data_IF_826035670863
#
_entry.id   IF_826035670863
#
_cell.length_a   1.000
_cell.length_b   1.000
_cell.length_c   1.000
_cell.angle_alpha   90.00
_cell.angle_beta   90.00
_cell.angle_gamma   90.00
#
_symmetry.space_group_name_H-M   'P 1'
#
loop_
_entity.id
_entity.type
_entity.pdbx_description
1 polymer ?
#
# COMPACT_ATOMS: atom_id res chain seq x y z
N UNK A 1 -36.91 -18.17 27.57
CA UNK A 1 -36.23 -17.12 27.90
C UNK A 1 -36.43 -16.06 26.99
N UNK A 2 -37.80 -15.49 26.77
CA UNK A 2 -38.21 -14.89 25.69
C UNK A 2 -37.69 -13.56 24.96
N UNK A 3 -37.36 -13.65 23.49
CA UNK A 3 -36.37 -13.27 22.65
C UNK A 3 -37.32 -11.85 22.25
N UNK A 4 -37.96 -10.97 22.82
CA UNK A 4 -38.47 -10.27 22.18
C UNK A 4 -38.26 -8.16 22.47
N UNK A 5 -37.26 -8.15 23.50
CA UNK A 5 -36.50 -7.14 24.09
C UNK A 5 -35.52 -6.36 24.23
N UNK A 6 -34.53 -6.43 23.06
CA UNK A 6 -33.45 -6.24 22.59
C UNK A 6 -33.59 -5.02 21.39
N UNK A 7 -33.41 -3.95 21.57
CA UNK A 7 -34.00 -2.70 20.74
C UNK A 7 -32.43 -1.92 20.84
N UNK A 8 -32.25 -1.46 19.13
CA UNK A 8 -30.77 -0.65 18.96
C UNK A 8 -30.66 0.32 20.18
N UNK A 9 -32.01 1.19 20.78
CA UNK A 9 -32.10 2.09 21.76
C UNK A 9 -31.50 1.71 23.25
N UNK A 10 -31.95 0.55 23.40
CA UNK A 10 -31.42 -0.21 24.84
C UNK A 10 -29.82 -0.35 24.84
N UNK A 11 -29.37 -0.76 23.85
CA UNK A 11 -27.89 -1.27 23.17
C UNK A 11 -27.64 -0.03 23.66
N UNK A 12 -27.63 1.23 23.05
CA UNK A 12 -26.87 2.67 23.67
C UNK A 12 -27.25 3.26 24.67
N UNK A 13 -28.15 2.69 25.24
CA UNK A 13 -27.97 3.85 26.88
C UNK A 13 -27.20 2.78 27.57
N UNK A 14 -27.51 1.37 27.42
CA UNK A 14 -26.61 -0.16 28.49
C UNK A 14 -25.05 0.73 28.08
N UNK A 15 -24.41 0.71 27.16
CA UNK A 15 -23.15 1.04 26.55
C UNK A 15 -22.63 2.34 26.89
N UNK A 16 -23.43 3.25 26.88
CA UNK A 16 -23.10 4.86 27.19
C UNK A 16 -23.36 5.11 28.65
N UNK A 17 -24.16 3.98 29.55
CA UNK A 17 -23.81 3.77 30.75
C UNK A 17 -22.56 3.13 31.42
N UNK A 18 -22.31 2.29 31.06
CA UNK A 18 -21.12 1.83 31.23
C UNK A 18 -19.70 2.36 30.93
N UNK A 19 -19.66 2.77 29.88
CA UNK A 19 -18.56 3.70 29.69
C UNK A 19 -17.95 4.97 30.61
N UNK A 20 -19.16 5.50 31.03
CA UNK A 20 -19.19 6.84 32.28
C UNK A 20 -18.67 5.81 33.54
N UNK A 21 -18.89 4.77 34.15
CA UNK A 21 -18.18 4.07 34.98
C UNK A 21 -16.48 3.81 35.04
N UNK A 22 -16.68 3.08 33.82
CA UNK A 22 -15.10 3.03 33.57
C UNK A 22 -14.00 3.98 33.52
N UNK A 23 -14.77 5.22 33.39
CA UNK A 23 -13.84 6.46 32.94
C UNK A 23 -13.69 7.04 34.87
N UNK A 24 -14.28 6.41 35.51
CA UNK A 24 -14.46 7.08 36.53
C UNK A 24 -13.38 6.46 37.68
N UNK A 25 -13.13 5.26 37.31
CA UNK A 25 -12.60 3.85 38.00
C UNK A 25 -10.53 3.99 37.29
N UNK A 26 -10.29 4.66 35.99
CA UNK A 26 -9.49 4.42 35.63
C UNK A 26 -8.87 5.98 35.26
N UNK A 27 -8.63 6.53 36.84
CA UNK A 27 -8.06 7.59 37.00
C UNK A 27 -6.45 7.40 37.62
N UNK A 28 -5.71 6.29 37.29
CA UNK A 28 -4.92 5.98 37.02
C UNK A 28 -4.62 5.10 35.88
N UNK A 29 -4.10 6.68 34.73
CA UNK A 29 -3.63 6.37 33.32
C UNK A 29 -2.83 4.99 33.17
N UNK A 30 -3.26 4.24 32.42
CA UNK A 30 -2.30 3.28 31.99
C UNK A 30 -1.29 3.15 31.52
N UNK A 31 -1.17 4.61 31.41
CA UNK A 31 0.34 5.28 30.29
C UNK A 31 0.96 6.25 31.01
N UNK A 32 0.49 5.87 32.24
CA UNK A 32 1.58 7.13 33.19
C UNK A 32 3.47 6.54 32.53
N UNK A 33 3.56 5.59 32.61
CA UNK A 33 4.87 5.29 31.83
C UNK A 33 5.57 5.42 30.58
N UNK A 34 4.62 6.33 29.75
CA UNK A 34 4.96 7.21 28.53
C UNK A 34 4.80 8.43 29.16
N UNK A 35 5.03 9.22 29.74
CA UNK A 35 4.49 10.54 30.45
C UNK A 35 6.02 11.24 30.71
N UNK A 36 7.02 10.61 29.98
CA UNK A 36 8.05 11.66 29.89
C UNK A 36 7.91 13.24 29.07
N UNK A 37 7.27 14.17 29.94
CA UNK A 37 6.55 15.12 29.47
C UNK A 37 8.19 16.47 29.00
N UNK A 38 8.68 15.72 28.60
CA UNK A 38 9.57 16.96 27.77
C UNK A 38 9.22 18.13 27.03
N UNK A 39 9.21 19.23 27.90
CA UNK A 39 8.34 20.63 27.44
C UNK A 39 8.46 20.88 25.90
N UNK A 40 9.81 20.52 25.25
CA UNK A 40 9.42 20.38 23.73
C UNK A 40 8.75 19.64 23.33
N UNK A 41 8.82 18.46 23.74
CA UNK A 41 7.44 17.42 23.03
C UNK A 41 6.36 17.85 22.31
N UNK A 42 5.72 19.09 23.10
CA UNK A 42 4.58 19.36 22.61
C UNK A 42 4.66 20.40 20.99
N UNK A 43 5.81 20.81 20.58
CA UNK A 43 6.59 21.61 19.34
C UNK A 43 6.98 20.53 18.50
N UNK A 44 5.55 20.97 17.41
CA UNK A 44 6.35 19.85 15.89
C UNK A 44 7.69 20.12 16.05
N UNK A 45 8.25 19.14 15.14
CA UNK A 45 10.04 18.45 15.17
C UNK A 45 10.39 20.50 13.84
N UNK A 46 9.72 20.18 12.88
CA UNK A 46 9.55 21.37 11.82
C UNK A 46 9.71 22.59 12.74
N UNK A 47 9.12 23.18 13.34
CA UNK A 47 8.60 24.15 14.36
C UNK A 47 9.76 24.65 15.87
N UNK A 48 10.87 23.35 15.36
CA UNK A 48 12.39 23.46 16.24
C UNK A 48 11.74 22.72 18.01
N UNK A 49 10.59 21.57 17.82
CA UNK A 49 10.96 20.86 18.56
C UNK A 49 11.59 19.56 18.67
N UNK A 50 11.88 19.05 19.53
CA UNK A 50 12.86 17.77 19.55
C UNK A 50 12.39 16.56 18.75
N UNK A 51 12.94 16.62 17.43
CA UNK A 51 12.65 15.23 16.63
C UNK A 51 12.44 14.22 17.56
N UNK A 52 11.43 13.19 16.86
CA UNK A 52 10.85 11.75 17.71
C UNK A 52 12.55 10.91 17.21
N UNK A 53 13.34 10.95 15.85
CA UNK A 53 14.27 10.52 15.44
C UNK A 53 15.55 11.80 15.16
N UNK A 54 16.43 11.53 16.26
CA UNK A 54 17.31 12.14 16.44
C UNK A 54 18.64 11.56 15.77
N UNK A 55 18.45 10.24 15.54
CA UNK A 55 19.95 9.42 14.57
C UNK A 55 19.29 9.32 13.22
N UNK A 56 18.96 9.92 12.31
CA UNK A 56 18.83 9.96 10.75
C UNK A 56 19.93 9.16 10.06
N UNK A 57 20.17 7.83 10.36
CA UNK A 57 20.68 7.22 8.78
C UNK A 57 19.68 6.21 8.05
N UNK A 58 19.37 7.03 7.16
CA UNK A 58 17.92 6.52 6.26
C UNK A 58 19.47 5.54 5.42
N UNK A 59 18.60 4.78 4.42
CA UNK A 59 19.44 3.68 3.07
C UNK A 59 19.65 4.73 1.93
N UNK A 60 20.12 4.83 1.20
CA UNK A 60 20.44 5.74 0.12
C UNK A 60 19.06 4.51 -0.50
N UNK A 61 18.63 5.80 -2.08
CA UNK A 61 17.42 5.26 -2.66
C UNK A 61 17.89 5.42 -4.14
N UNK A 62 18.15 5.23 -5.23
CA UNK A 62 17.73 3.73 -5.51
C UNK A 62 19.23 3.19 -5.22
N UNK A 63 18.83 1.37 -4.73
CA UNK A 63 19.51 0.77 -4.54
C UNK A 63 20.55 -0.03 -5.65
N UNK A 64 21.69 0.37 -5.75
CA UNK A 64 22.77 -0.02 -6.77
C UNK A 64 23.91 -0.87 -6.31
N UNK A 65 24.02 -2.22 -6.66
CA UNK A 65 25.29 -2.81 -6.22
C UNK A 65 26.09 -3.27 -7.52
N UNK A 66 27.03 -4.07 -7.46
CA UNK A 66 27.82 -4.69 -8.29
C UNK A 66 26.64 -5.59 -9.38
N UNK A 67 26.04 -6.31 -9.05
CA UNK A 67 25.43 -7.70 -9.65
C UNK A 67 24.30 -6.83 -10.24
N UNK A 68 23.81 -5.53 -10.10
CA UNK A 68 22.79 -5.30 -11.07
C UNK A 68 23.27 -4.38 -12.18
N UNK A 69 24.74 -3.45 -12.54
CA UNK A 69 25.58 -3.04 -13.00
C UNK A 69 26.08 -4.47 -14.22
N UNK A 70 26.30 -5.66 -13.82
CA UNK A 70 27.14 -6.77 -14.46
C UNK A 70 25.41 -7.04 -15.25
N UNK A 71 24.21 -7.21 -14.44
CA UNK A 71 23.25 -7.63 -15.43
C UNK A 71 22.76 -6.79 -16.52
N UNK A 72 22.89 -5.53 -16.67
CA UNK A 72 22.89 -4.48 -17.01
C UNK A 72 23.60 -4.35 -18.65
N UNK A 73 24.98 -4.87 -18.54
CA UNK A 73 26.36 -4.80 -19.12
C UNK A 73 25.66 -5.89 -19.98
N UNK A 74 25.42 -7.25 -19.09
CA UNK A 74 25.58 -8.74 -19.85
C UNK A 74 24.47 -8.46 -20.84
N UNK A 75 22.87 -7.91 -20.25
CA UNK A 75 22.04 -7.56 -21.37
C UNK A 75 22.47 -6.64 -22.61
N UNK A 76 23.45 -5.49 -22.79
CA UNK A 76 23.33 -4.89 -23.59
C UNK A 76 24.55 -5.98 -23.95
N UNK A 77 25.68 -6.11 -24.14
CA UNK A 77 26.29 -7.02 -24.75
C UNK A 77 25.75 -8.23 -25.65
N UNK A 78 24.66 -8.97 -24.95
CA UNK A 78 23.90 -9.90 -25.69
C UNK A 78 23.14 -9.75 -27.21
N UNK A 79 23.15 -8.33 -27.02
CA UNK A 79 21.99 -7.94 -28.30
C UNK A 79 20.38 -8.11 -28.73
N UNK A 80 20.36 -8.61 -26.97
CA UNK A 80 19.04 -9.00 -26.97
C UNK A 80 18.51 -8.26 -26.32
N UNK A 81 17.62 -7.28 -26.70
CA UNK A 81 17.06 -5.84 -26.14
C UNK A 81 15.30 -6.14 -25.76
N UNK A 82 14.82 -6.88 -26.46
CA UNK A 82 13.10 -6.91 -26.60
C UNK A 82 12.87 -8.56 -26.36
N UNK A 83 11.90 -8.26 -25.51
CA UNK A 83 11.30 -10.31 -25.20
C UNK A 83 11.28 -11.18 -26.20
N UNK A 84 10.98 -10.23 -27.64
CA UNK A 84 10.51 -11.13 -28.75
C UNK A 84 11.26 -11.52 -29.55
N UNK A 85 12.74 -11.23 -29.08
CA UNK A 85 13.69 -11.67 -29.70
C UNK A 85 14.28 -13.06 -28.66
N UNK A 86 14.17 -13.39 -28.22
CA UNK A 86 14.20 -14.61 -27.19
C UNK A 86 13.28 -14.78 -25.98
N UNK A 87 12.80 -16.32 -26.42
CA UNK A 87 11.98 -16.90 -25.46
C UNK A 87 12.92 -17.27 -23.83
N UNK A 88 13.98 -17.36 -24.04
CA UNK A 88 15.06 -17.68 -22.74
C UNK A 88 15.57 -15.96 -22.56
N UNK A 89 15.13 -15.13 -22.90
CA UNK A 89 15.95 -13.53 -22.39
C UNK A 89 15.46 -13.70 -21.24
N UNK A 90 15.80 -12.31 -20.69
CA UNK A 90 16.07 -11.73 -19.27
C UNK A 90 14.83 -11.23 -18.67
N UNK A 91 13.54 -10.83 -19.63
CA UNK A 91 12.07 -11.16 -19.65
C UNK A 91 11.60 -12.46 -19.02
N UNK A 92 11.26 -13.09 -20.27
CA UNK A 92 10.98 -14.37 -19.51
C UNK A 92 11.70 -14.85 -18.38
N UNK A 93 12.24 -14.84 -18.15
CA UNK A 93 13.26 -15.66 -16.89
C UNK A 93 13.06 -15.01 -15.45
N UNK A 94 12.56 -12.94 -15.82
CA UNK A 94 12.21 -12.66 -14.71
C UNK A 94 10.69 -13.02 -14.63
N UNK A 95 9.83 -12.67 -15.51
CA UNK A 95 8.45 -13.30 -15.20
C UNK A 95 8.31 -14.59 -14.58
N UNK A 96 9.08 -15.74 -14.91
CA UNK A 96 8.78 -16.77 -14.12
C UNK A 96 9.09 -17.08 -12.90
N UNK A 97 10.99 -16.35 -12.67
CA UNK A 97 10.96 -16.18 -10.90
C UNK A 97 10.45 -15.10 -10.15
N UNK A 98 9.45 -14.30 -10.97
CA UNK A 98 8.52 -13.36 -10.18
C UNK A 98 7.35 -14.20 -9.73
N UNK A 99 6.89 -14.97 -10.76
CA UNK A 99 5.44 -15.47 -10.44
C UNK A 99 5.87 -16.57 -9.17
N UNK A 100 7.00 -17.47 -9.11
CA UNK A 100 7.76 -17.98 -8.07
C UNK A 100 7.27 -17.56 -6.51
N UNK A 101 8.03 -16.01 -6.72
CA UNK A 101 8.36 -15.39 -5.47
C UNK A 101 6.51 -14.91 -4.95
N UNK A 102 5.84 -14.77 -6.30
CA UNK A 102 4.71 -14.19 -5.77
C UNK A 102 3.60 -15.60 -5.46
N UNK A 103 3.94 -16.37 -5.63
CA UNK A 103 3.09 -17.53 -5.40
C UNK A 103 1.74 -17.70 -6.31
N UNK A 104 2.14 -16.91 -7.89
CA UNK A 104 0.91 -16.92 -9.08
C UNK A 104 1.30 -17.75 -10.11
N UNK A 105 0.04 -18.41 -10.65
CA UNK A 105 0.11 -19.33 -11.56
C UNK A 105 1.16 -18.09 -13.07
N UNK A 106 0.67 -17.21 -13.34
CA UNK A 106 1.52 -16.58 -14.39
C UNK A 106 1.80 -15.07 -13.76
N UNK A 107 3.13 -15.02 -14.62
CA UNK A 107 3.18 -13.26 -14.80
C UNK A 107 3.70 -12.51 -16.15
N UNK A 108 3.21 -11.04 -15.92
CA UNK A 108 3.51 -10.36 -17.55
C UNK A 108 4.43 -9.05 -17.13
N UNK A 109 5.42 -8.93 -17.38
CA UNK A 109 6.39 -7.80 -17.16
C UNK A 109 5.76 -6.50 -18.27
N UNK A 110 5.56 -5.75 -17.80
CA UNK A 110 5.15 -4.56 -19.01
C UNK A 110 6.05 -3.30 -18.59
N UNK A 111 5.95 -1.96 -19.01
CA UNK A 111 6.69 -0.87 -18.75
C UNK A 111 6.69 -0.31 -17.73
N UNK A 112 5.14 -0.55 -16.87
CA UNK A 112 4.77 1.08 -15.27
C UNK A 112 3.80 -0.21 -15.48
N UNK A 113 3.58 0.23 -13.60
CA UNK A 113 2.69 -0.07 -12.85
C UNK A 113 1.00 0.42 -13.33
N UNK A 114 0.91 1.67 -14.09
CA UNK A 114 -0.16 2.08 -15.02
C UNK A 114 -0.09 1.11 -15.66
N UNK A 115 0.81 0.98 -16.78
CA UNK A 115 0.30 0.00 -18.08
C UNK A 115 -0.09 -1.27 -17.48
N UNK A 116 0.40 -1.90 -15.96
CA UNK A 116 -0.08 -3.20 -15.84
C UNK A 116 -1.36 -3.23 -15.27
N UNK A 117 -2.08 -2.47 -14.51
CA UNK A 117 -3.37 -2.02 -14.14
C UNK A 117 -4.07 -1.90 -15.67
N UNK A 118 -4.19 -0.90 -16.42
CA UNK A 118 -4.50 -0.52 -17.66
C UNK A 118 -4.68 -2.23 -18.26
N UNK A 119 -3.90 -3.00 -17.98
CA UNK A 119 -3.86 -4.24 -19.12
C UNK A 119 -4.60 -5.29 -18.12
N UNK A 120 -4.68 -5.22 -17.01
CA UNK A 120 -5.67 -6.00 -16.40
C UNK A 120 -6.62 -5.94 -16.41
N UNK A 121 -7.24 -4.06 -16.43
CA UNK A 121 -8.72 -3.61 -16.87
C UNK A 121 -8.94 -3.84 -17.94
N UNK A 122 -8.34 -3.66 -19.00
CA UNK A 122 -8.40 -4.55 -20.53
C UNK A 122 -8.90 -5.95 -20.14
N UNK A 123 -8.09 -6.52 -19.74
CA UNK A 123 -8.19 -8.43 -20.30
C UNK A 123 -9.39 -8.73 -19.31
N UNK A 124 -9.90 -7.94 -18.04
CA UNK A 124 -11.40 -8.17 -17.24
C UNK A 124 -12.38 -7.37 -18.46
N UNK A 125 -12.32 -7.21 -19.68
CA UNK A 125 -13.26 -6.72 -20.32
C UNK A 125 -14.06 -5.49 -20.03
N UNK A 126 -13.75 -4.57 -19.24
CA UNK A 126 -13.94 -3.28 -18.49
C UNK A 126 -13.57 -2.23 -19.03
N UNK A 127 -15.38 -1.97 -19.51
CA UNK A 127 -15.30 -0.60 -20.63
C UNK A 127 -16.37 0.32 -19.66
N UNK A 128 -17.30 1.42 -21.47
CA UNK A 128 -17.86 2.13 -21.58
C UNK A 128 -19.06 1.75 -20.46
N UNK A 129 -19.14 2.20 -19.31
CA UNK A 129 -20.85 1.93 -18.68
C UNK A 129 -20.12 1.21 -17.56
N UNK A 130 -19.01 0.90 -17.13
CA UNK A 130 -18.78 -0.39 -15.86
C UNK A 130 -18.36 0.81 -14.76
N UNK A 131 -18.61 0.50 -13.66
CA UNK A 131 -18.08 0.96 -12.33
C UNK A 131 -16.85 0.17 -11.74
N UNK A 132 -16.06 1.36 -11.34
CA UNK A 132 -14.84 0.81 -10.55
C UNK A 132 -14.37 0.98 -9.22
N UNK A 133 -14.68 0.19 -8.18
CA UNK A 133 -14.14 1.07 -6.92
C UNK A 133 -12.76 1.40 -6.46
N UNK A 134 -12.35 2.60 -6.44
CA UNK A 134 -11.06 2.82 -5.88
C UNK A 134 -11.19 3.10 -4.45
N UNK A 135 -9.86 3.88 -4.15
CA UNK A 135 -9.22 4.71 -2.85
C UNK A 135 -9.21 6.05 -3.66
N UNK A 136 -10.01 6.55 -2.61
CA UNK A 136 -9.97 8.73 -2.85
C UNK A 136 -8.07 8.85 -2.52
N UNK A 137 -7.72 8.05 -2.03
CA UNK A 137 -6.25 8.65 -1.49
C UNK A 137 -5.37 7.36 -2.07
N UNK A 138 -4.68 7.34 -3.32
CA UNK A 138 -3.65 6.37 -4.05
C UNK A 138 -2.90 7.05 -5.49
N UNK A 139 -2.14 6.11 -5.28
CA UNK A 139 -1.49 7.07 -7.14
C UNK A 139 -2.47 6.85 -8.09
N UNK A 140 -2.04 8.53 -9.35
CA UNK A 140 -2.72 8.79 -10.33
C UNK A 140 -2.84 7.61 -10.83
N UNK A 141 -1.81 6.30 -11.09
CA UNK A 141 -2.12 5.27 -12.36
C UNK A 141 -3.28 4.34 -11.88
N UNK A 142 -3.53 4.22 -10.45
CA UNK A 142 -4.75 3.20 -10.41
C UNK A 142 -6.31 4.27 -10.95
N UNK A 143 -6.48 5.71 -10.88
CA UNK A 143 -7.42 5.76 -11.84
C UNK A 143 -7.16 6.18 -13.46
N UNK A 144 -6.39 6.46 -13.98
CA UNK A 144 -5.88 6.71 -15.08
C UNK A 144 -6.43 5.29 -15.63
N UNK A 145 -5.63 4.01 -15.24
CA UNK A 145 -6.10 2.99 -15.96
C UNK A 145 -7.58 2.82 -15.70
N UNK A 146 -8.22 3.06 -15.02
CA UNK A 146 -9.92 2.81 -15.37
C UNK A 146 -10.58 4.13 -16.43
N UNK A 147 -9.82 4.77 -16.31
CA UNK A 147 -10.28 5.96 -17.02
C UNK A 147 -9.87 6.19 -18.99
N UNK A 148 -8.83 5.52 -18.69
CA UNK A 148 -8.14 4.75 -20.32
C UNK A 148 -8.86 3.60 -20.72
N UNK A 149 -9.62 2.94 -20.17
CA UNK A 149 -10.76 2.03 -20.37
C UNK A 149 -12.47 2.24 -20.81
N UNK A 150 -12.74 4.28 -19.92
CA UNK A 150 -13.50 4.59 -20.41
C UNK A 150 -14.48 4.02 -19.32
N UNK A 151 -13.95 3.09 -18.21
CA UNK A 151 -15.18 3.06 -17.39
C UNK A 151 -14.81 4.53 -16.14
N UNK A 152 -15.68 4.56 -15.24
CA UNK A 152 -15.96 5.14 -14.01
C UNK A 152 -15.69 5.02 -12.83
N UNK A 153 -14.75 5.28 -12.46
CA UNK A 153 -13.91 5.69 -10.96
C UNK A 153 -15.19 6.05 -9.95
N UNK A 154 -15.24 5.37 -8.88
CA UNK A 154 -16.05 5.25 -7.69
C UNK A 154 -15.51 5.66 -6.75
#
# INVERSE_FOLDING_TARGET
MNKKDFSRRKFISVVSAGSVGMAAATSASAFAGYSGTNSNARKLAILGGDPVRTNKSWPDWPYVDEKVVESIEKTTRSGIWCRIQSANGTVPTFEKAYAELMESGYCVAVGSGTQALHTAVEALEIGPGDEVITSPYTDPGTIAAILSARALPV
#
